data_IF_198378686686
#
_entry.id   IF_198378686686
#
_cell.length_a   1.000
_cell.length_b   1.000
_cell.length_c   1.000
_cell.angle_alpha   90.00
_cell.angle_beta   90.00
_cell.angle_gamma   90.00
#
_symmetry.space_group_name_H-M   'P 1'
#
loop_
_entity.id
_entity.type
_entity.pdbx_description
1 polymer ?
#
# COMPACT_ATOMS: atom_id res chain seq x y z
N UNK A 1 -1.29 7.18 39.32
CA UNK A 1 -0.99 7.33 37.96
C UNK A 1 -0.02 5.83 37.36
N UNK A 2 -0.82 5.23 36.00
CA UNK A 2 -0.34 4.31 35.64
C UNK A 2 0.26 4.61 34.06
N UNK A 3 1.55 4.50 34.23
CA UNK A 3 2.35 4.42 32.81
C UNK A 3 2.09 3.29 32.15
N UNK A 4 1.78 3.18 30.67
CA UNK A 4 1.50 2.33 30.10
C UNK A 4 2.13 2.15 28.95
N UNK A 5 3.65 1.14 29.31
CA UNK A 5 4.65 0.63 28.23
C UNK A 5 3.74 0.42 26.70
N UNK A 6 4.40 0.93 25.45
CA UNK A 6 4.01 0.42 24.15
C UNK A 6 4.74 -0.97 24.07
N UNK A 7 3.74 -2.31 23.30
CA UNK A 7 4.22 -3.46 23.35
C UNK A 7 4.71 -2.93 21.65
N UNK A 8 5.95 -4.22 21.30
CA UNK A 8 6.62 -3.67 20.00
C UNK A 8 5.20 -4.37 18.91
N UNK A 9 5.63 -3.57 17.66
CA UNK A 9 5.31 -3.81 16.92
C UNK A 9 5.30 -4.95 15.93
N UNK A 10 3.89 -6.25 15.75
CA UNK A 10 3.82 -7.23 14.72
C UNK A 10 4.32 -6.87 13.45
N UNK A 11 5.03 -6.57 13.30
CA UNK A 11 4.88 -7.03 11.55
C UNK A 11 3.93 -7.96 10.71
N UNK A 12 3.20 -7.71 10.15
CA UNK A 12 2.74 -8.53 9.14
C UNK A 12 3.57 -8.70 7.97
N UNK A 13 4.25 -9.15 7.60
CA UNK A 13 4.68 -9.90 6.19
C UNK A 13 3.64 -10.64 5.95
N UNK A 14 2.80 -10.19 4.84
CA UNK A 14 1.65 -10.40 3.74
C UNK A 14 2.38 -10.18 2.76
N UNK A 15 2.40 -11.27 1.71
CA UNK A 15 2.77 -11.27 0.53
C UNK A 15 2.19 -10.84 -0.94
N UNK A 16 2.41 -9.62 -1.17
CA UNK A 16 1.69 -9.43 -2.55
C UNK A 16 2.32 -9.15 -3.45
N UNK A 17 2.17 -10.00 -4.50
CA UNK A 17 3.20 -10.38 -5.59
C UNK A 17 2.48 -9.54 -6.76
N UNK A 18 2.98 -8.54 -7.03
CA UNK A 18 2.64 -7.64 -8.66
C UNK A 18 2.79 -8.26 -9.69
N UNK A 19 2.08 -8.67 -10.18
CA UNK A 19 2.13 -9.21 -11.55
C UNK A 19 3.07 -8.89 -12.29
N UNK A 20 3.95 -9.38 -13.06
CA UNK A 20 4.98 -8.90 -14.32
C UNK A 20 4.13 -9.40 -15.35
N UNK A 21 3.32 -9.06 -16.33
CA UNK A 21 3.26 -9.55 -17.48
C UNK A 21 4.04 -9.19 -18.31
N UNK A 22 4.32 -9.98 -19.51
CA UNK A 22 4.87 -10.46 -20.64
C UNK A 22 5.19 -12.17 -20.78
N UNK A 23 4.17 -12.22 -22.05
CA UNK A 23 4.15 -13.82 -22.60
C UNK A 23 3.53 -13.31 -24.27
N UNK A 24 4.67 -14.04 -24.93
CA UNK A 24 4.22 -13.73 -26.35
C UNK A 24 5.77 -13.67 -27.29
N UNK A 25 6.76 -14.52 -28.09
CA UNK A 25 6.54 -15.89 -28.00
C UNK A 25 8.00 -16.19 -28.26
N UNK A 26 8.58 -17.66 -29.18
CA UNK A 26 7.26 -18.27 -29.64
C UNK A 26 8.48 -20.30 -30.15
N UNK A 27 7.55 -20.90 -30.41
CA UNK A 27 7.82 -22.04 -31.10
C UNK A 27 9.39 -23.26 -30.56
N UNK A 28 9.14 -23.87 -30.16
CA UNK A 28 10.44 -24.95 -29.97
C UNK A 28 10.37 -25.78 -31.33
N UNK A 29 11.81 -26.32 -31.64
CA UNK A 29 12.05 -27.32 -31.87
C UNK A 29 12.98 -28.27 -30.99
N UNK A 30 13.02 -29.42 -30.79
CA UNK A 30 13.17 -30.35 -29.67
C UNK A 30 15.24 -30.83 -30.19
N UNK A 31 15.43 -32.04 -29.40
CA UNK A 31 16.90 -32.91 -29.54
C UNK A 31 17.87 -32.01 -29.48
N UNK A 32 19.15 -32.31 -29.02
CA UNK A 32 19.86 -33.36 -27.90
C UNK A 32 20.10 -33.10 -26.64
N UNK A 33 20.40 -34.32 -25.95
CA UNK A 33 21.30 -34.26 -24.92
C UNK A 33 22.22 -35.29 -25.24
N UNK A 34 23.78 -34.76 -25.31
CA UNK A 34 24.46 -35.52 -24.88
C UNK A 34 25.82 -34.52 -24.00
N UNK A 35 25.59 -35.52 -22.91
CA UNK A 35 27.24 -36.15 -22.10
C UNK A 35 27.87 -35.25 -21.25
N UNK A 36 28.36 -34.81 -19.93
CA UNK A 36 29.21 -34.42 -19.56
C UNK A 36 30.49 -34.46 -20.51
N UNK A 37 31.47 -33.62 -20.56
CA UNK A 37 32.62 -34.08 -20.50
C UNK A 37 33.51 -34.15 -19.17
N UNK A 38 34.88 -35.29 -20.02
CA UNK A 38 35.44 -35.25 -18.71
C UNK A 38 36.19 -34.18 -17.90
N UNK A 39 37.14 -35.00 -16.81
CA UNK A 39 37.52 -33.68 -15.96
C UNK A 39 39.47 -32.89 -16.74
N UNK A 40 39.39 -31.94 -17.48
CA UNK A 40 40.88 -31.60 -17.83
C UNK A 40 41.94 -31.56 -16.82
N UNK A 41 42.72 -32.50 -16.59
CA UNK A 41 43.75 -32.28 -15.68
C UNK A 41 44.23 -31.61 -15.08
N UNK A 42 45.27 -31.86 -14.02
CA UNK A 42 46.29 -31.10 -13.08
C UNK A 42 47.01 -29.97 -13.76
N UNK A 43 47.17 -28.99 -12.86
CA UNK A 43 47.43 -27.74 -13.23
C UNK A 43 48.67 -27.70 -14.59
N UNK A 44 49.05 -26.69 -15.61
CA UNK A 44 50.24 -27.09 -15.96
C UNK A 44 51.13 -26.37 -14.92
N UNK A 45 52.61 -27.00 -14.43
CA UNK A 45 53.81 -26.57 -14.15
C UNK A 45 54.29 -25.47 -14.04
N UNK A 46 54.87 -24.67 -13.39
CA UNK A 46 55.37 -23.24 -13.52
C UNK A 46 55.54 -22.75 -15.03
N UNK A 47 55.29 -22.32 -15.83
CA UNK A 47 55.84 -22.22 -17.19
C UNK A 47 57.12 -21.27 -16.75
N UNK A 48 58.13 -21.56 -16.64
CA UNK A 48 59.35 -19.78 -17.09
C UNK A 48 59.51 -19.20 -17.98
N UNK A 49 59.05 -17.73 -17.17
CA UNK A 49 58.88 -16.82 -18.20
C UNK A 49 60.30 -16.48 -18.80
N UNK A 50 60.67 -16.65 -19.88
CA UNK A 50 62.04 -16.37 -20.50
C UNK A 50 61.43 -15.32 -20.74
N UNK A 51 62.67 -14.18 -19.54
CA UNK A 51 62.46 -12.75 -20.00
C UNK A 51 63.66 -12.27 -21.19
N UNK A 52 62.80 -12.78 -22.32
CA UNK A 52 63.54 -11.52 -23.62
C UNK A 52 63.67 -10.23 -23.48
N UNK A 53 64.89 -9.37 -23.03
CA UNK A 53 64.66 -8.24 -22.41
C UNK A 53 64.54 -7.53 -23.74
N UNK A 54 64.20 -7.40 -24.94
CA UNK A 54 64.13 -6.38 -26.17
C UNK A 54 62.07 -6.40 -26.58
N UNK A 55 61.78 -5.70 -25.89
CA UNK A 55 60.61 -4.16 -27.02
C UNK A 55 60.18 -3.55 -26.28
N UNK A 56 60.14 -2.07 -26.55
CA UNK A 56 59.25 -0.84 -25.59
C UNK A 56 58.24 -0.97 -24.63
N UNK A 57 58.59 -1.39 -23.65
CA UNK A 57 57.37 -1.30 -22.65
C UNK A 57 57.05 0.09 -22.57
N UNK A 58 57.03 0.87 -23.03
CA UNK A 58 56.59 2.46 -23.80
C UNK A 58 55.27 1.92 -23.39
N UNK A 59 54.22 2.23 -22.48
CA UNK A 59 52.99 2.43 -22.12
C UNK A 59 52.99 3.60 -22.84
N UNK A 60 52.37 4.10 -23.97
CA UNK A 60 52.30 5.33 -24.21
C UNK A 60 51.06 5.85 -23.88
N UNK A 61 51.59 7.02 -23.72
CA UNK A 61 50.70 8.14 -23.06
C UNK A 61 48.86 8.41 -23.47
N UNK A 62 48.78 7.68 -24.97
CA UNK A 62 47.70 7.34 -25.35
C UNK A 62 46.83 6.65 -24.52
N UNK A 63 47.69 5.13 -24.30
CA UNK A 63 46.82 4.01 -24.10
C UNK A 63 46.35 4.44 -22.57
N UNK A 64 47.11 5.17 -21.49
CA UNK A 64 46.93 5.91 -20.30
C UNK A 64 46.13 6.69 -20.69
N UNK A 65 45.57 8.17 -21.63
CA UNK A 65 44.53 8.81 -21.61
C UNK A 65 42.82 7.84 -21.80
N UNK A 66 43.38 6.86 -22.41
CA UNK A 66 42.17 5.57 -22.97
C UNK A 66 41.48 5.11 -21.68
N UNK A 67 42.51 4.93 -21.27
CA UNK A 67 42.21 4.23 -19.81
C UNK A 67 41.78 4.88 -19.18
N UNK A 68 42.03 5.84 -18.36
CA UNK A 68 41.71 6.85 -17.57
C UNK A 68 40.07 7.24 -18.32
N UNK A 69 39.80 8.21 -19.68
CA UNK A 69 38.45 8.52 -20.20
C UNK A 69 37.91 7.09 -20.24
N UNK A 70 38.09 6.03 -20.31
CA UNK A 70 36.88 4.98 -20.06
C UNK A 70 36.85 4.38 -18.43
N UNK A 71 37.53 4.68 -17.33
CA UNK A 71 37.54 4.49 -16.16
C UNK A 71 36.18 5.70 -15.67
N UNK A 72 36.67 6.85 -16.14
CA UNK A 72 35.83 8.06 -16.06
C UNK A 72 34.41 8.01 -16.50
N UNK A 73 34.30 7.49 -17.31
CA UNK A 73 32.68 7.05 -18.11
C UNK A 73 32.20 6.29 -17.44
N UNK A 74 33.20 5.16 -16.73
CA UNK A 74 32.18 3.69 -15.65
C UNK A 74 31.84 4.33 -14.54
N UNK A 75 32.43 5.50 -14.04
CA UNK A 75 32.27 6.26 -12.61
C UNK A 75 31.15 6.93 -13.05
N UNK A 76 30.90 7.91 -14.06
CA UNK A 76 29.74 8.83 -14.49
C UNK A 76 28.61 8.00 -14.56
N UNK A 77 29.03 6.79 -15.35
CA UNK A 77 27.70 6.07 -15.33
C UNK A 77 27.19 5.08 -14.30
N UNK A 78 28.16 4.70 -13.18
CA UNK A 78 27.74 4.46 -12.11
C UNK A 78 26.95 5.53 -11.37
N UNK A 79 27.30 6.46 -10.91
CA UNK A 79 26.83 7.98 -10.43
C UNK A 79 25.42 8.22 -10.66
N UNK A 80 24.90 7.94 -12.26
CA UNK A 80 23.76 8.12 -12.68
C UNK A 80 23.02 6.93 -12.75
N UNK A 81 23.09 5.94 -12.27
CA UNK A 81 22.76 4.44 -12.37
C UNK A 81 22.20 4.45 -10.51
N UNK A 82 23.30 5.27 -9.82
CA UNK A 82 22.70 5.44 -8.18
C UNK A 82 21.83 6.43 -8.11
N UNK A 83 21.86 7.79 -8.96
CA UNK A 83 20.68 8.44 -8.61
C UNK A 83 19.30 8.41 -9.21
N UNK A 84 19.34 7.16 -10.29
CA UNK A 84 18.35 6.35 -10.67
C UNK A 84 17.55 5.54 -9.70
N UNK A 85 18.47 4.88 -8.87
CA UNK A 85 17.97 4.04 -7.80
C UNK A 85 17.65 5.08 -6.58
N UNK A 86 18.21 6.00 -6.34
CA UNK A 86 17.36 7.08 -4.94
C UNK A 86 16.31 7.56 -5.77
N UNK A 87 16.03 7.37 -6.74
CA UNK A 87 14.94 8.44 -7.24
C UNK A 87 13.50 7.33 -7.20
N UNK A 88 13.94 5.79 -8.02
CA UNK A 88 12.82 5.03 -7.63
C UNK A 88 12.53 4.64 -6.12
N UNK A 89 13.59 4.72 -5.45
CA UNK A 89 13.06 4.33 -3.84
C UNK A 89 12.24 5.47 -3.14
N UNK A 90 13.11 6.89 -3.77
CA UNK A 90 11.98 7.89 -2.74
C UNK A 90 10.77 8.08 -4.16
N UNK A 91 10.47 7.70 -5.53
CA UNK A 91 9.02 6.83 -6.14
C UNK A 91 8.27 5.91 -5.17
N UNK A 92 9.15 4.75 -4.73
CA UNK A 92 8.42 3.60 -3.56
C UNK A 92 7.87 4.46 -2.56
N UNK A 93 8.63 5.10 -1.59
CA UNK A 93 8.77 5.33 -0.24
C UNK A 93 7.14 6.63 -0.59
N UNK A 94 6.85 7.67 -1.33
CA UNK A 94 6.08 8.68 -1.59
C UNK A 94 4.90 7.92 -1.97
N UNK A 95 5.17 7.07 -3.13
CA UNK A 95 3.57 5.96 -2.92
C UNK A 95 3.25 5.26 -1.58
N UNK A 96 3.86 4.77 -0.95
CA UNK A 96 3.55 4.25 0.39
C UNK A 96 2.73 4.99 1.03
N UNK A 97 3.55 5.97 1.53
CA UNK A 97 3.07 7.38 2.03
C UNK A 97 1.20 7.28 1.63
N UNK A 98 1.18 7.61 0.38
CA UNK A 98 0.53 8.34 -0.38
C UNK A 98 -0.75 7.23 -0.61
N UNK A 99 -0.70 5.62 -0.69
CA UNK A 99 -1.41 4.51 -0.22
C UNK A 99 -1.91 4.44 1.46
N UNK A 100 -0.80 4.92 1.83
CA UNK A 100 -1.37 4.81 3.52
C UNK A 100 -2.57 6.04 3.87
N UNK A 101 -2.28 7.27 2.94
CA UNK A 101 -3.31 8.47 3.51
C UNK A 101 -4.56 7.70 2.74
N UNK A 102 -4.58 7.63 1.25
CA UNK A 102 -5.70 7.18 0.94
C UNK A 102 -6.85 6.35 1.17
N UNK A 103 -6.21 4.91 2.46
CA UNK A 103 -6.51 4.00 2.93
C UNK A 103 -6.81 5.16 4.36
N UNK A 104 -6.77 5.78 5.02
CA UNK A 104 -6.83 6.52 6.29
C UNK A 104 -8.41 7.76 5.85
N UNK A 105 -8.48 8.24 5.10
CA UNK A 105 -9.16 9.36 4.43
C UNK A 105 -10.32 8.22 3.87
N UNK A 106 -10.04 7.22 3.33
CA UNK A 106 -11.33 6.49 3.09
C UNK A 106 -11.50 5.66 4.28
N UNK A 107 -10.85 5.29 4.75
CA UNK A 107 -11.52 5.17 6.49
C UNK A 107 -12.11 5.90 7.38
N UNK A 108 -12.27 7.31 7.11
CA UNK A 108 -12.16 8.52 7.74
C UNK A 108 -14.10 8.71 6.88
N UNK A 109 -13.77 8.39 5.57
CA UNK A 109 -15.42 9.32 4.60
C UNK A 109 -16.28 7.94 5.25
N UNK A 110 -15.78 6.74 5.16
CA UNK A 110 -17.13 5.21 5.44
C UNK A 110 -17.26 5.69 6.96
N UNK A 111 -16.58 6.23 7.63
CA UNK A 111 -16.92 5.95 9.39
C UNK A 111 -18.55 7.76 9.57
N UNK A 112 -17.76 9.05 8.37
CA UNK A 112 -18.55 9.67 7.97
C UNK A 112 -20.11 9.28 7.80
N UNK A 113 -19.75 8.61 6.48
CA UNK A 113 -21.34 8.28 5.73
C UNK A 113 -21.79 7.48 7.09
N UNK A 114 -21.54 6.31 7.54
CA UNK A 114 -21.91 5.37 8.17
C UNK A 114 -22.80 6.00 9.02
N UNK A 115 -22.22 7.44 10.00
CA UNK A 115 -23.04 8.12 10.74
C UNK A 115 -24.00 8.90 10.12
N UNK A 116 -23.71 9.73 8.51
CA UNK A 116 -24.94 10.56 8.26
C UNK A 116 -26.11 9.06 7.81
N UNK A 117 -25.93 8.47 7.34
CA UNK A 117 -26.89 7.20 7.07
C UNK A 117 -28.01 6.55 8.29
N UNK A 118 -26.99 6.53 9.53
CA UNK A 118 -27.25 5.92 10.85
C UNK A 118 -28.39 7.40 11.52
N UNK A 119 -28.01 8.57 10.75
CA UNK A 119 -29.31 9.09 11.45
C UNK A 119 -29.79 9.64 10.53
N UNK A 120 -30.14 9.81 9.41
CA UNK A 120 -31.35 9.28 8.37
C UNK A 120 -32.52 8.21 8.92
N UNK A 121 -31.33 7.02 8.86
CA UNK A 121 -32.84 5.97 9.16
C UNK A 121 -33.16 6.38 10.57
N UNK A 122 -32.53 7.04 11.58
CA UNK A 122 -33.24 7.42 12.65
C UNK A 122 -34.27 8.47 12.82
N UNK A 123 -33.88 9.28 11.60
CA UNK A 123 -34.84 10.27 11.93
C UNK A 123 -35.93 9.98 11.03
N UNK A 124 -35.91 8.90 9.74
CA UNK A 124 -37.17 7.96 9.28
C UNK A 124 -37.73 7.27 10.12
N UNK A 125 -37.31 6.31 11.24
CA UNK A 125 -37.75 5.54 12.30
C UNK A 125 -38.14 6.30 13.50
N UNK A 126 -37.94 7.55 13.61
CA UNK A 126 -38.27 8.26 14.46
C UNK A 126 -39.94 9.17 13.74
N UNK A 127 -40.19 9.19 12.64
CA UNK A 127 -41.27 9.38 12.17
C UNK A 127 -42.25 8.26 12.30
N UNK A 128 -41.85 6.93 11.84
CA UNK A 128 -42.65 6.00 11.89
C UNK A 128 -43.24 5.21 13.50
N UNK A 129 -42.64 6.14 14.18
CA UNK A 129 -42.58 5.36 15.52
C UNK A 129 -42.68 6.53 16.18
N UNK A 130 -43.64 7.58 16.79
CA UNK A 130 -43.34 8.61 17.42
C UNK A 130 -43.41 7.98 18.80
N UNK A 131 -43.00 9.25 19.56
CA UNK A 131 -42.54 9.27 21.05
C UNK A 131 -44.10 9.16 21.71
N UNK A 132 -44.85 9.73 21.21
CA UNK A 132 -46.51 9.33 21.85
C UNK A 132 -47.73 9.71 21.09
N UNK A 133 -48.48 8.62 21.22
CA UNK A 133 -49.16 8.18 20.35
C UNK A 133 -49.44 6.37 19.90
N UNK A 134 -50.52 5.82 19.88
CA UNK A 134 -50.09 4.37 19.24
C UNK A 134 -49.82 4.41 18.05
N UNK A 135 -48.75 3.42 17.87
CA UNK A 135 -47.82 3.59 16.59
C UNK A 135 -48.58 2.26 15.85
N UNK A 136 -49.44 2.70 14.61
CA UNK A 136 -50.16 1.77 13.87
C UNK A 136 -49.20 0.59 13.65
N UNK A 137 -49.90 -0.98 13.46
CA UNK A 137 -49.04 -2.02 13.55
C UNK A 137 -48.62 -2.05 12.09
N UNK A 138 -49.02 -1.24 10.98
CA UNK A 138 -47.94 -0.77 9.68
C UNK A 138 -47.11 -0.29 9.91
N UNK A 139 -46.97 0.42 10.80
CA UNK A 139 -45.36 1.15 10.57
C UNK A 139 -44.64 0.63 11.14
N UNK A 140 -44.78 0.03 12.42
CA UNK A 140 -44.30 -0.82 13.53
C UNK A 140 -43.71 -1.75 12.67
N UNK A 141 -44.76 -2.48 11.28
CA UNK A 141 -43.61 -3.54 10.68
C UNK A 141 -42.82 -2.66 9.55
N UNK A 142 -42.80 -1.90 9.17
CA UNK A 142 -41.64 -0.89 8.14
C UNK A 142 -40.92 -0.59 9.05
N UNK A 143 -40.73 -0.34 10.17
CA UNK A 143 -40.06 0.01 11.21
C UNK A 143 -38.72 -0.61 11.41
N UNK A 144 -39.25 -2.31 11.96
CA UNK A 144 -38.79 -3.60 11.78
C UNK A 144 -38.17 -3.71 10.35
N UNK A 145 -38.69 -3.92 9.25
CA UNK A 145 -38.16 -3.97 8.13
C UNK A 145 -36.77 -3.24 8.16
N UNK A 146 -37.07 -2.11 8.34
CA UNK A 146 -35.72 -0.81 7.89
C UNK A 146 -34.73 -1.38 8.59
N UNK A 147 -34.85 -1.60 10.40
CA UNK A 147 -34.22 -2.14 11.02
C UNK A 147 -33.26 -3.22 10.45
N UNK A 148 -33.84 -4.56 10.12
CA UNK A 148 -33.47 -5.48 9.84
C UNK A 148 -32.16 -4.99 8.39
N UNK A 149 -33.08 -4.61 7.61
CA UNK A 149 -32.17 -3.91 6.56
C UNK A 149 -31.05 -3.36 6.86
N UNK A 150 -30.85 -2.27 7.69
CA UNK A 150 -29.41 -1.62 7.88
C UNK A 150 -28.49 -1.81 8.93
N UNK A 151 -29.25 -3.61 9.76
CA UNK A 151 -28.19 -4.52 10.17
C UNK A 151 -27.52 -5.34 9.00
N UNK A 152 -28.38 -6.19 8.21
CA UNK A 152 -28.10 -7.05 7.50
C UNK A 152 -27.42 -6.43 6.36
N UNK A 153 -27.56 -5.26 5.34
CA UNK A 153 -26.79 -4.50 4.23
C UNK A 153 -25.46 -3.94 5.01
N UNK A 154 -25.82 -2.95 6.24
CA UNK A 154 -24.92 -2.41 6.37
C UNK A 154 -24.14 -1.70 7.61
N UNK A 155 -24.34 -3.15 8.56
CA UNK A 155 -23.96 -3.29 9.60
C UNK A 155 -24.12 -2.01 10.84
N UNK A 156 -25.68 -1.58 10.89
CA UNK A 156 -26.00 -0.49 11.59
C UNK A 156 -27.03 -1.24 12.26
N UNK A 157 -26.34 -0.92 13.64
CA UNK A 157 -27.47 -0.86 15.20
C UNK A 157 -28.13 0.22 15.09
N UNK A 158 -29.46 0.49 15.43
CA UNK A 158 -30.09 1.57 14.62
C UNK A 158 -31.00 1.72 16.32
N UNK A 159 -30.86 2.30 17.55
CA UNK A 159 -31.28 3.39 18.22
C UNK A 159 -32.06 4.42 18.21
N UNK A 160 -33.51 3.83 18.16
CA UNK A 160 -34.60 5.08 18.19
C UNK A 160 -34.32 6.21 19.18
N UNK A 161 -34.13 5.35 20.54
CA UNK A 161 -33.89 6.61 21.95
C UNK A 161 -32.90 7.06 21.47
N UNK A 162 -31.72 6.69 21.62
CA UNK A 162 -30.36 7.44 21.68
C UNK A 162 -30.43 8.75 20.53
N UNK A 163 -31.25 7.93 19.02
CA UNK A 163 -31.29 8.91 17.88
C UNK A 163 -31.97 10.54 18.67
N UNK A 164 -33.59 9.65 19.18
CA UNK A 164 -33.91 11.02 19.60
C UNK A 164 -33.42 12.23 20.56
N UNK A 165 -32.68 11.48 21.60
CA UNK A 165 -32.04 12.25 22.64
C UNK A 165 -31.12 13.02 22.29
N UNK A 166 -30.22 12.43 20.87
CA UNK A 166 -29.29 13.43 20.30
C UNK A 166 -29.96 14.21 19.43
N UNK A 167 -31.50 14.26 18.57
CA UNK A 167 -31.80 15.28 17.90
C UNK A 167 -32.52 15.98 19.03
N UNK A 168 -32.91 15.69 20.35
CA UNK A 168 -32.95 16.82 21.66
C UNK A 168 -32.16 17.74 21.28
N UNK A 169 -31.03 17.04 21.99
CA UNK A 169 -30.22 17.95 22.46
C UNK A 169 -29.22 18.79 21.18
N UNK A 170 -29.32 18.72 19.80
CA UNK A 170 -28.95 19.34 18.72
C UNK A 170 -30.36 20.70 18.54
N UNK A 171 -31.74 20.69 19.25
CA UNK A 171 -33.04 21.20 18.69
C UNK A 171 -32.57 22.51 19.19
N UNK A 172 -32.90 23.83 18.76
CA UNK A 172 -32.47 25.40 18.87
C UNK A 172 -34.01 25.29 19.99
N UNK A 173 -34.65 24.96 19.97
CA UNK A 173 -35.68 25.25 20.74
C UNK A 173 -35.26 25.64 22.29
N UNK A 174 -34.70 25.06 22.92
CA UNK A 174 -34.51 25.13 24.57
C UNK A 174 -33.49 26.16 24.26
N UNK A 175 -33.29 27.13 23.60
CA UNK A 175 -32.31 28.39 23.82
C UNK A 175 -32.98 29.80 23.69
N UNK A 176 -34.14 29.79 23.37
CA UNK A 176 -35.23 31.27 23.28
C UNK A 176 -36.06 31.17 24.85
N UNK A 177 -35.64 30.69 25.94
CA UNK A 177 -36.43 31.95 27.06
C UNK A 177 -35.11 32.06 28.43
N UNK A 178 -34.69 32.83 27.94
CA UNK A 178 -33.51 33.32 29.29
C UNK A 178 -33.39 34.95 29.15
N UNK A 179 -33.83 35.89 28.50
CA UNK A 179 -33.43 37.43 28.47
C UNK A 179 -34.35 38.51 28.21
N UNK A 180 -35.55 38.38 29.47
CA UNK A 180 -36.69 39.75 29.55
C UNK A 180 -36.29 40.22 31.01
#
# INVERSE_FOLDING_TARGET
>A
MRQLQPEPHRQLQGMFQVPTSRRRSQEDPAEEDPAAPEDPASPPGPTQLQTTANDNFFCSPQIIEDIKRKHDETIAKMEERHQHQATIEKIEETNNQLFHQMREDTIIQLHQLKGQITHFLGDVLTCLIPEKGDTPPSDYRKATVIKENAWSHLGLDIDISRIREELRKKSPRDQKTSTQ
#
